data_IF_910094719405
#
_entry.id   IF_910094719405
#
_cell.length_a   1.000
_cell.length_b   1.000
_cell.length_c   1.000
_cell.angle_alpha   90.00
_cell.angle_beta   90.00
_cell.angle_gamma   90.00
#
_symmetry.space_group_name_H-M   'P 1'
#
loop_
_entity.id
_entity.type
_entity.pdbx_description
1 polymer ?
#
# COMPACT_ATOMS: atom_id res chain seq x y z
N UNK A 1 8.98 -1.07 1.15
CA UNK A 1 10.18 -1.88 0.52
C UNK A 1 9.29 -2.43 -0.67
N UNK A 2 9.29 -1.84 -1.94
CA UNK A 2 8.51 -2.85 -2.95
C UNK A 2 9.53 -3.76 -3.46
N UNK A 3 9.17 -5.12 -3.74
CA UNK A 3 10.11 -6.02 -4.77
C UNK A 3 10.24 -4.90 -5.78
N UNK A 4 11.39 -4.84 -6.34
CA UNK A 4 11.83 -3.87 -7.92
C UNK A 4 10.74 -4.87 -8.63
N UNK A 5 10.06 -3.31 -9.33
CA UNK A 5 8.95 -3.59 -10.31
C UNK A 5 8.84 -4.75 -11.25
N UNK A 6 7.48 -5.55 -11.47
CA UNK A 6 7.26 -6.68 -12.21
C UNK A 6 7.63 -7.96 -11.53
N UNK A 7 8.37 -8.40 -10.86
CA UNK A 7 8.40 -9.93 -10.82
C UNK A 7 7.73 -9.98 -9.51
N UNK A 8 6.79 -10.88 -9.18
CA UNK A 8 6.01 -11.66 -8.29
C UNK A 8 7.32 -12.41 -7.45
N UNK A 9 7.10 -12.58 -6.34
CA UNK A 9 7.72 -13.25 -5.34
C UNK A 9 7.37 -14.58 -5.15
N UNK A 10 8.16 -15.20 -5.49
CA UNK A 10 8.37 -17.01 -5.63
C UNK A 10 9.05 -17.50 -5.02
N UNK A 11 9.89 -17.05 -3.94
CA UNK A 11 10.80 -17.27 -2.54
C UNK A 11 12.10 -18.40 -3.47
N UNK A 12 12.27 -18.04 -4.20
CA UNK A 12 13.88 -18.41 -4.95
C UNK A 12 14.75 -17.86 -3.99
N UNK A 13 16.23 -18.79 -4.05
CA UNK A 13 17.05 -18.71 -3.79
C UNK A 13 17.69 -17.04 -3.29
N UNK A 14 17.49 -16.76 -4.99
CA UNK A 14 18.30 -15.45 -5.43
C UNK A 14 17.32 -14.69 -5.22
N UNK A 15 15.75 -14.52 -4.67
CA UNK A 15 14.90 -13.50 -4.64
C UNK A 15 15.34 -13.16 -3.31
N UNK A 16 15.29 -14.57 -2.53
CA UNK A 16 15.95 -14.33 -0.65
C UNK A 16 17.03 -13.62 -0.56
N UNK A 17 18.05 -13.77 -1.42
CA UNK A 17 19.38 -13.12 -1.26
C UNK A 17 19.18 -11.73 -1.35
N UNK A 18 18.51 -11.18 -2.67
CA UNK A 18 18.32 -9.73 -3.18
C UNK A 18 17.48 -9.00 -1.62
N UNK A 19 16.62 -9.58 -1.11
CA UNK A 19 15.71 -8.64 -0.27
C UNK A 19 16.95 -9.02 1.20
N UNK A 20 17.96 -9.80 1.34
CA UNK A 20 18.83 -9.78 2.68
C UNK A 20 20.02 -8.76 1.89
N UNK A 21 19.93 -8.43 0.96
CA UNK A 21 21.03 -7.56 0.70
C UNK A 21 20.55 -5.97 0.54
N UNK A 22 19.45 -5.96 0.35
CA UNK A 22 18.55 -4.94 -0.09
C UNK A 22 18.34 -4.28 1.57
N UNK A 23 18.25 -4.82 3.32
CA UNK A 23 18.32 -5.25 4.05
C UNK A 23 19.77 -4.07 4.39
N UNK A 24 20.57 -5.34 4.10
CA UNK A 24 21.77 -4.58 4.81
C UNK A 24 22.90 -3.37 4.17
N UNK A 25 22.04 -3.18 2.96
CA UNK A 25 22.79 -1.62 2.28
C UNK A 25 21.75 -0.44 3.08
N UNK A 26 20.39 -0.93 3.36
CA UNK A 26 19.53 0.27 4.27
C UNK A 26 20.47 0.66 5.38
N UNK A 27 21.41 -0.72 6.33
CA UNK A 27 21.59 -1.21 7.21
C UNK A 27 22.80 -0.64 7.52
N UNK A 28 23.49 -0.17 6.57
CA UNK A 28 24.70 0.13 6.29
C UNK A 28 25.50 0.96 7.59
N UNK A 29 24.78 1.99 7.41
CA UNK A 29 25.01 3.32 8.17
C UNK A 29 25.16 2.90 10.12
N UNK A 30 24.03 2.42 10.00
CA UNK A 30 23.63 1.74 11.58
C UNK A 30 24.64 1.08 11.88
N UNK A 31 24.79 -0.11 11.06
CA UNK A 31 26.14 -1.36 11.41
C UNK A 31 26.87 -0.62 11.86
N UNK A 32 27.67 0.12 10.74
CA UNK A 32 28.81 1.10 10.64
C UNK A 32 29.25 1.65 12.30
N UNK A 33 28.07 2.33 12.69
CA UNK A 33 28.23 3.17 14.19
C UNK A 33 27.72 2.38 15.15
N UNK A 34 27.20 1.44 15.29
CA UNK A 34 26.63 0.21 15.86
C UNK A 34 25.54 1.28 16.42
N UNK A 35 24.72 1.36 15.77
CA UNK A 35 23.31 2.25 16.22
C UNK A 35 22.48 1.13 16.21
N UNK A 36 21.37 1.44 17.32
CA UNK A 36 20.10 0.75 17.26
C UNK A 36 19.63 0.67 16.03
N UNK A 37 18.25 -0.28 15.52
CA UNK A 37 17.54 0.17 14.13
C UNK A 37 16.46 -0.17 14.58
N UNK A 38 15.50 0.50 13.96
CA UNK A 38 13.80 0.32 14.32
C UNK A 38 13.26 0.61 13.12
N UNK A 39 12.90 -0.95 12.66
CA UNK A 39 11.89 -0.62 11.03
C UNK A 39 10.40 -0.13 11.94
N UNK A 40 9.83 0.81 11.78
CA UNK A 40 8.64 1.29 12.10
C UNK A 40 7.43 1.31 11.35
N UNK A 41 8.25 0.91 9.95
CA UNK A 41 6.63 0.77 9.08
C UNK A 41 7.34 -0.21 8.22
N UNK A 42 6.37 -1.00 8.13
CA UNK A 42 6.72 -2.23 6.99
C UNK A 42 5.03 -3.09 6.71
N UNK A 43 5.32 -3.85 5.36
CA UNK A 43 4.41 -4.53 5.38
C UNK A 43 3.42 -4.91 4.27
N UNK A 44 2.77 -5.55 3.14
CA UNK A 44 2.36 -5.39 1.84
C UNK A 44 1.16 -5.01 2.36
N UNK A 45 0.77 -4.75 0.80
CA UNK A 45 -0.29 -3.99 0.94
C UNK A 45 -1.35 -5.38 0.02
N UNK A 46 -2.42 -5.42 0.24
CA UNK A 46 -2.94 -6.83 -0.27
C UNK A 46 -3.80 -6.83 -1.24
N UNK A 47 -3.91 -7.87 -2.22
CA UNK A 47 -4.66 -7.49 -3.85
C UNK A 47 -6.63 -8.07 -2.89
N UNK A 48 -7.48 -7.07 -3.37
CA UNK A 48 -8.94 -7.20 -3.38
C UNK A 48 -9.32 -7.75 -4.13
N UNK A 49 -9.89 -9.19 -3.71
CA UNK A 49 -10.84 -10.23 -4.29
C UNK A 49 -11.98 -9.68 -5.23
N UNK A 50 -12.48 -8.19 -4.53
CA UNK A 50 -13.39 -7.80 -5.99
C UNK A 50 -12.91 -7.03 -7.53
N UNK A 51 -11.55 -6.79 -6.83
CA UNK A 51 -10.65 -6.08 -8.01
C UNK A 51 -9.36 -6.98 -8.99
N UNK A 52 -9.07 -7.59 -8.21
CA UNK A 52 -7.94 -8.88 -8.89
C UNK A 52 -8.46 -9.98 -8.93
N UNK A 53 -8.72 -10.82 -9.98
CA UNK A 53 -9.25 -12.02 -10.43
C UNK A 53 -8.40 -13.43 -9.38
N UNK A 54 -6.92 -13.23 -9.18
CA UNK A 54 -6.00 -13.76 -8.49
C UNK A 54 -5.75 -13.31 -6.93
N UNK A 55 -6.39 -12.58 -6.52
CA UNK A 55 -6.03 -11.72 -5.33
C UNK A 55 -5.53 -13.12 -4.11
N UNK A 56 -6.10 -14.01 -4.55
CA UNK A 56 -5.81 -15.36 -3.13
C UNK A 56 -4.04 -15.41 -3.24
N UNK A 57 -3.79 -16.00 -4.98
CA UNK A 57 -2.24 -16.12 -5.45
C UNK A 57 -1.05 -14.78 -4.83
N UNK A 58 -1.95 -14.16 -5.30
CA UNK A 58 -1.14 -12.73 -5.02
C UNK A 58 -0.83 -12.03 -3.27
N UNK A 59 -2.51 -12.41 -2.98
CA UNK A 59 -1.98 -12.33 -1.39
C UNK A 59 -1.03 -13.68 -0.19
N UNK A 60 -1.17 -14.30 -1.14
CA UNK A 60 -0.14 -16.01 -0.39
C UNK A 60 1.32 -15.61 -1.16
N UNK A 61 1.45 -15.10 -1.93
CA UNK A 61 3.19 -14.64 -2.19
C UNK A 61 3.32 -13.69 -1.41
N UNK A 62 2.57 -12.61 -1.41
CA UNK A 62 2.93 -11.72 -0.17
C UNK A 62 2.79 -11.96 1.00
N UNK A 63 2.31 -12.73 1.39
CA UNK A 63 2.32 -13.57 2.71
C UNK A 63 3.89 -14.12 3.12
N UNK A 64 4.18 -15.01 2.08
CA UNK A 64 5.86 -15.40 1.83
C UNK A 64 6.54 -14.18 2.01
N UNK A 65 6.68 -13.70 1.13
CA UNK A 65 7.06 -11.76 1.46
C UNK A 65 7.43 -11.91 2.69
N UNK A 66 6.49 -11.35 3.13
CA UNK A 66 6.48 -11.20 4.79
C UNK A 66 7.00 -12.42 5.62
N UNK A 67 7.08 -12.91 5.54
CA UNK A 67 7.21 -13.92 6.20
C UNK A 67 8.82 -14.16 6.38
N UNK A 68 9.32 -14.27 4.95
CA UNK A 68 11.21 -14.21 4.60
C UNK A 68 12.03 -12.53 5.51
N UNK A 69 10.98 -11.33 5.34
CA UNK A 69 11.36 -9.84 5.78
C UNK A 69 11.64 -10.59 7.42
N UNK A 70 10.56 -11.00 7.92
CA UNK A 70 11.00 -11.62 9.46
C UNK A 70 11.74 -11.85 9.90
N UNK A 71 12.21 -13.32 8.95
CA UNK A 71 13.43 -13.84 9.38
C UNK A 71 14.70 -13.27 8.93
N UNK A 72 14.53 -12.31 8.34
CA UNK A 72 15.86 -11.21 8.02
C UNK A 72 15.92 -10.77 9.22
N UNK A 73 15.15 -10.03 9.79
CA UNK A 73 14.90 -8.84 10.87
C UNK A 73 15.26 -10.23 12.41
N UNK A 74 14.81 -11.02 12.64
CA UNK A 74 15.21 -12.23 13.40
C UNK A 74 16.67 -12.04 13.18
N UNK A 75 17.62 -12.58 12.55
CA UNK A 75 18.86 -12.46 11.63
C UNK A 75 19.71 -11.85 12.64
N UNK A 76 19.14 -10.60 11.74
CA UNK A 76 20.36 -9.20 12.30
C UNK A 76 19.65 -8.52 13.70
N UNK A 77 18.53 -9.02 14.40
CA UNK A 77 17.94 -8.80 15.74
C UNK A 77 17.56 -7.22 15.58
N UNK A 78 16.58 -7.11 14.66
CA UNK A 78 15.94 -5.45 14.50
C UNK A 78 14.53 -5.77 15.15
N UNK A 79 14.39 -4.13 15.56
CA UNK A 79 13.02 -4.12 16.33
C UNK A 79 12.09 -3.78 14.85
N UNK A 80 11.07 -3.92 15.01
CA UNK A 80 10.03 -3.77 14.16
C UNK A 80 8.49 -3.64 14.48
N UNK A 81 7.80 -2.45 13.50
CA UNK A 81 6.23 -2.69 13.90
C UNK A 81 6.16 -3.01 12.50
N UNK A 82 4.96 -3.41 12.29
CA UNK A 82 4.28 -4.43 10.96
C UNK A 82 3.16 -2.71 10.75
N UNK A 83 2.85 -2.18 9.63
CA UNK A 83 2.20 -1.49 9.33
C UNK A 83 1.11 -2.41 8.54
N UNK A 84 -0.22 -2.36 9.18
CA UNK A 84 -0.53 -1.76 10.16
C UNK A 84 -1.29 -2.46 10.95
N UNK A 85 -1.68 -2.17 12.46
CA UNK A 85 -3.14 -2.97 13.16
C UNK A 85 -4.32 -2.99 12.43
N UNK A 86 -4.99 -1.66 12.08
CA UNK A 86 -6.49 -1.31 11.37
C UNK A 86 -5.92 -0.55 10.36
N UNK A 87 -7.00 -0.85 9.12
CA UNK A 87 -6.92 -0.23 7.86
C UNK A 87 -8.60 -0.60 7.45
N UNK A 88 -8.96 0.28 6.42
CA UNK A 88 -9.41 0.14 5.30
C UNK A 88 -9.72 -0.91 4.28
N UNK A 89 -9.02 -2.29 4.10
CA UNK A 89 -8.75 -3.13 3.61
C UNK A 89 -7.69 -3.34 2.88
N UNK A 90 -6.67 -1.78 2.50
CA UNK A 90 -5.23 -2.57 1.40
C UNK A 90 -4.09 -3.09 2.55
N UNK A 91 -4.24 -2.84 3.56
CA UNK A 91 -3.11 -3.72 4.58
C UNK A 91 -3.64 -3.78 6.08
N UNK A 92 -3.41 -3.91 6.53
CA UNK A 92 -3.84 -4.52 8.28
C UNK A 92 -4.17 -5.40 8.53
N UNK A 93 -3.94 -6.10 10.32
CA UNK A 93 -3.94 -7.19 10.67
C UNK A 93 -5.91 -7.52 10.54
N UNK A 94 -6.01 -6.27 10.52
CA UNK A 94 -7.65 -5.96 10.82
C UNK A 94 -8.27 -5.07 10.06
N UNK A 95 -9.55 -5.53 9.17
CA UNK A 95 -9.95 -4.32 8.06
C UNK A 95 -11.45 -4.20 8.24
N UNK A 96 -11.98 -2.79 8.12
CA UNK A 96 -13.71 -2.57 7.60
C UNK A 96 -13.82 -4.05 6.59
N UNK A 97 -15.46 -4.32 6.96
CA UNK A 97 -16.02 -5.00 6.45
C UNK A 97 -16.55 -4.60 4.89
N UNK A 98 -16.19 -4.96 4.19
CA UNK A 98 -16.76 -4.44 2.40
C UNK A 98 -18.11 -4.51 2.56
N UNK A 99 -19.05 -4.77 3.24
CA UNK A 99 -20.86 -5.03 3.60
C UNK A 99 -20.69 -3.90 4.64
N UNK A 100 -20.09 -2.92 4.91
CA UNK A 100 -20.05 -2.29 6.01
C UNK A 100 -21.21 -1.15 5.56
N UNK A 101 -21.96 -0.35 6.26
CA UNK A 101 -22.06 0.77 6.31
C UNK A 101 -21.72 2.06 5.25
N UNK A 102 -20.41 2.30 6.00
CA UNK A 102 -19.44 2.74 5.89
C UNK A 102 -18.99 2.41 4.17
N UNK A 103 -18.50 1.71 3.82
CA UNK A 103 -18.26 0.53 2.34
C UNK A 103 -19.38 1.29 1.52
N UNK A 104 -20.63 0.37 2.37
CA UNK A 104 -21.63 0.78 1.12
C UNK A 104 -21.70 2.34 0.76
N UNK A 105 -21.90 3.01 1.64
CA UNK A 105 -22.00 4.56 1.03
C UNK A 105 -21.14 4.94 0.48
N UNK A 106 -19.35 4.71 0.57
CA UNK A 106 -18.68 5.40 -0.27
C UNK A 106 -17.99 4.52 -1.49
N UNK A 107 -18.47 3.06 -1.50
CA UNK A 107 -18.09 2.70 -2.92
C UNK A 107 -18.53 3.02 -3.91
N UNK A 108 -19.76 3.65 -4.55
CA UNK A 108 -19.39 4.32 -5.71
C UNK A 108 -18.46 5.65 -5.95
N UNK A 109 -18.22 6.43 -4.43
CA UNK A 109 -17.53 7.65 -5.13
C UNK A 109 -15.51 7.14 -5.28
N UNK A 110 -15.58 5.38 -4.11
CA UNK A 110 -14.59 5.17 -4.79
C UNK A 110 -13.84 4.33 -5.91
N UNK A 111 -14.98 4.05 -6.78
CA UNK A 111 -15.15 3.67 -8.08
C UNK A 111 -15.04 5.16 -9.02
N UNK A 112 -15.15 5.98 -8.81
CA UNK A 112 -15.06 7.58 -9.74
C UNK A 112 -13.37 7.71 -9.21
N UNK A 113 -13.11 7.31 -7.94
CA UNK A 113 -11.39 7.99 -7.77
C UNK A 113 -10.55 6.80 -8.14
N UNK A 114 -10.87 5.89 -8.53
CA UNK A 114 -10.50 4.68 -9.09
C UNK A 114 -10.16 5.37 -10.83
N UNK A 115 -11.47 5.54 -11.72
CA UNK A 115 -11.26 6.11 -12.83
C UNK A 115 -10.82 6.84 -13.36
N UNK A 116 -10.54 8.01 -12.14
CA UNK A 116 -9.83 9.13 -11.87
C UNK A 116 -8.57 9.31 -11.59
N UNK A 117 -8.13 7.99 -11.24
CA UNK A 117 -6.63 7.30 -11.21
C UNK A 117 -6.08 8.13 -9.79
N UNK A 118 -7.13 8.25 -8.67
CA UNK A 118 -6.77 8.66 -7.02
C UNK A 118 -6.18 7.43 -6.70
N UNK A 119 -5.81 7.41 -5.82
CA UNK A 119 -5.11 6.43 -4.84
C UNK A 119 -4.43 5.52 -5.14
N UNK A 120 -3.90 4.97 -6.33
CA UNK A 120 -3.01 4.08 -7.20
C UNK A 120 -2.36 2.73 -6.37
N UNK A 121 -2.14 3.06 -4.86
CA UNK A 121 -1.27 1.72 -4.31
C UNK A 121 -1.41 0.75 -5.06
N UNK A 122 0.20 1.24 -5.86
CA UNK A 122 0.60 -0.24 -7.08
C UNK A 122 -0.50 -0.66 -7.88
N UNK A 123 -1.47 0.01 -8.11
CA UNK A 123 -2.05 -0.36 -9.56
C UNK A 123 -1.72 0.85 -10.69
N UNK A 124 -2.14 -0.04 -11.66
CA UNK A 124 -1.75 1.02 -13.06
C UNK A 124 -2.92 2.08 -13.17
N UNK A 125 -2.55 3.17 -14.05
CA UNK A 125 -3.84 3.61 -13.85
C UNK A 125 -4.57 2.83 -14.97
N UNK A 126 -6.02 3.63 -15.10
CA UNK A 126 -6.93 3.46 -16.23
C UNK A 126 -6.35 3.72 -17.24
N UNK A 127 -6.76 3.65 -18.36
CA UNK A 127 -6.73 3.49 -19.93
C UNK A 127 -6.09 5.27 -20.52
N UNK A 128 -7.87 5.96 -20.03
CA UNK A 128 -8.38 6.82 -20.08
C UNK A 128 -7.14 8.48 -19.61
N UNK A 129 -6.67 8.17 -17.79
CA UNK A 129 -6.10 8.89 -17.21
C UNK A 129 -4.67 8.43 -17.87
N UNK A 130 -3.90 7.13 -18.13
CA UNK A 130 -3.04 7.37 -18.86
C UNK A 130 -2.55 7.86 -20.35
N UNK A 131 -3.65 7.87 -20.89
CA UNK A 131 -3.70 8.90 -22.31
C UNK A 131 -3.40 10.04 -22.25
N UNK A 132 -4.10 10.61 -20.82
CA UNK A 132 -4.65 12.27 -21.20
C UNK A 132 -3.04 12.20 -20.52
N UNK A 133 -2.57 11.54 -19.36
CA UNK A 133 -1.27 12.14 -18.88
C UNK A 133 0.26 12.03 -19.73
N UNK A 134 0.26 10.85 -20.55
CA UNK A 134 1.28 10.50 -21.57
C UNK A 134 1.43 11.95 -22.52
N UNK A 135 0.75 12.03 -22.93
CA UNK A 135 1.91 13.49 -23.74
C UNK A 135 2.20 14.37 -22.76
N UNK A 136 1.76 14.60 -21.81
CA UNK A 136 2.69 15.96 -21.01
C UNK A 136 3.78 14.86 -20.31
N UNK A 137 3.88 13.80 -19.95
CA UNK A 137 5.15 12.77 -19.56
C UNK A 137 6.23 13.10 -20.69
N UNK A 138 5.79 13.04 -22.00
CA UNK A 138 6.97 13.00 -22.75
C UNK A 138 6.92 14.30 -23.39
N UNK A 139 6.44 14.96 -23.31
CA UNK A 139 6.70 16.58 -23.02
C UNK A 139 7.79 17.16 -22.75
N UNK A 140 7.88 16.88 -21.13
CA UNK A 140 8.25 16.91 -20.13
C UNK A 140 9.70 16.45 -20.29
N UNK A 141 10.19 15.03 -20.42
CA UNK A 141 11.28 14.11 -20.59
C UNK A 141 11.84 14.48 -22.04
N UNK A 142 11.30 15.59 -22.63
CA UNK A 142 11.80 15.98 -23.79
C UNK A 142 12.51 17.32 -24.22
N UNK A 143 11.76 17.98 -23.44
CA UNK A 143 12.18 19.47 -22.75
C UNK A 143 13.43 19.31 -21.71
N UNK A 144 13.49 18.71 -20.52
CA UNK A 144 14.22 18.14 -19.40
C UNK A 144 14.64 16.97 -19.67
N UNK A 145 15.86 16.71 -20.34
CA UNK A 145 16.33 15.24 -20.41
C UNK A 145 16.97 14.84 -19.55
N UNK A 146 17.16 15.76 -18.41
CA UNK A 146 18.05 15.51 -17.04
C UNK A 146 17.01 15.26 -15.85
N UNK A 147 15.37 15.41 -16.20
CA UNK A 147 14.44 14.80 -15.16
C UNK A 147 14.70 13.66 -14.97
N UNK A 148 15.27 12.87 -15.95
CA UNK A 148 14.87 11.24 -15.31
C UNK A 148 16.31 11.17 -14.74
N UNK A 149 17.43 11.96 -14.40
CA UNK A 149 18.56 11.74 -13.68
C UNK A 149 18.93 12.73 -12.19
N UNK A 150 17.72 13.40 -12.31
CA UNK A 150 17.34 14.39 -11.08
C UNK A 150 16.80 13.05 -10.46
N UNK A 151 15.54 12.21 -10.81
CA UNK A 151 14.81 11.53 -10.16
C UNK A 151 15.25 10.38 -10.11
N UNK A 152 15.70 9.51 -9.56
CA UNK A 152 15.96 8.19 -9.03
C UNK A 152 14.46 7.34 -9.47
N UNK A 153 15.03 6.38 -9.73
CA UNK A 153 13.52 5.31 -10.27
C UNK A 153 12.51 4.91 -9.62
N UNK A 154 12.04 5.67 -8.28
CA UNK A 154 10.44 5.44 -7.93
C UNK A 154 10.03 7.10 -8.36
N UNK A 155 10.71 8.11 -8.51
CA UNK A 155 10.16 9.40 -8.49
C UNK A 155 10.48 10.10 -9.98
N UNK A 156 10.23 8.71 -10.88
CA UNK A 156 10.42 9.55 -12.23
C UNK A 156 9.39 11.12 -12.96
N UNK A 157 9.12 11.31 -14.09
CA UNK A 157 8.19 12.43 -14.08
C UNK A 157 6.81 12.42 -14.26
N UNK A 158 6.49 10.69 -14.52
CA UNK A 158 4.97 10.54 -14.55
C UNK A 158 4.78 10.33 -13.19
N UNK A 159 5.01 9.65 -12.37
CA UNK A 159 5.16 9.78 -10.61
C UNK A 159 4.86 11.39 -9.82
N UNK A 160 5.81 12.38 -10.53
CA UNK A 160 5.42 13.27 -10.11
C UNK A 160 4.13 14.27 -10.29
N UNK A 161 4.16 14.14 -12.12
CA UNK A 161 3.07 14.64 -12.43
C UNK A 161 1.66 14.05 -11.76
N UNK A 162 1.48 13.12 -11.88
CA UNK A 162 0.19 12.32 -11.13
C UNK A 162 0.06 12.64 -10.04
N UNK A 163 1.68 12.65 -8.70
CA UNK A 163 1.39 13.32 -7.58
C UNK A 163 0.89 14.60 -7.26
N UNK A 164 1.30 15.31 -8.20
CA UNK A 164 1.27 17.07 -8.27
C UNK A 164 -0.29 17.47 -8.40
N UNK A 165 -0.82 16.73 -9.91
CA UNK A 165 -1.61 17.11 -10.39
C UNK A 165 -2.66 16.21 -10.58
N UNK A 166 -3.05 15.07 -10.46
CA UNK A 166 -3.90 14.21 -10.44
C UNK A 166 -4.07 14.37 -8.50
N UNK A 167 -3.40 13.82 -7.97
CA UNK A 167 -3.71 13.78 -6.25
C UNK A 167 -3.95 14.63 -5.33
N UNK A 168 -3.60 16.02 -5.78
CA UNK A 168 -3.00 17.20 -4.96
C UNK A 168 -4.21 18.12 -5.65
N UNK A 169 -4.01 18.61 -7.04
CA UNK A 169 -4.64 19.35 -7.80
C UNK A 169 -6.31 19.67 -8.15
N UNK A 170 -5.80 18.29 -8.76
CA UNK A 170 -7.37 17.81 -9.51
C UNK A 170 -8.17 16.35 -8.42
N UNK A 171 -7.52 16.41 -7.63
CA UNK A 171 -8.24 15.79 -6.29
C UNK A 171 -9.06 16.98 -4.91
N UNK A 172 -8.63 17.62 -5.66
CA UNK A 172 -9.37 18.93 -4.71
C UNK A 172 -11.30 19.24 -4.78
N UNK A 173 -11.25 18.82 -5.72
CA UNK A 173 -13.00 19.11 -6.86
C UNK A 173 -13.60 17.89 -6.13
N UNK A 174 -12.83 16.64 -5.57
CA UNK A 174 -13.69 15.77 -5.34
C UNK A 174 -13.91 15.87 -3.65
N UNK A 175 -13.47 16.90 -3.05
CA UNK A 175 -13.70 16.83 -1.40
C UNK A 175 -14.70 17.28 -1.27
N UNK A 176 -15.44 18.08 -2.21
CA UNK A 176 -17.20 18.62 -2.03
C UNK A 176 -18.07 17.80 -1.72
N UNK A 177 -17.99 16.65 -3.05
CA UNK A 177 -18.87 15.64 -3.58
C UNK A 177 -18.83 14.39 -2.39
N UNK A 178 -17.41 13.64 -1.65
CA UNK A 178 -17.06 13.31 -0.69
C UNK A 178 -17.75 13.70 0.50
N UNK A 179 -17.29 15.33 0.89
CA UNK A 179 -18.45 15.85 1.86
C UNK A 179 -19.90 15.71 1.89
N UNK A 180 -20.63 15.52 0.43
CA UNK A 180 -21.80 15.42 0.01
C UNK A 180 -22.72 14.49 0.37
N UNK A 181 -21.71 13.18 0.61
CA UNK A 181 -22.08 11.71 1.43
C UNK A 181 -22.68 11.76 2.73
N UNK A 182 -22.29 12.90 2.93
CA UNK A 182 -22.79 12.88 4.65
C UNK A 182 -23.79 14.17 4.75
N UNK A 183 -23.83 15.04 3.90
CA UNK A 183 -24.98 15.97 4.10
C UNK A 183 -26.34 15.27 4.85
N UNK A 184 -26.45 16.40 5.81
CA UNK A 184 -28.27 15.73 6.13
C UNK A 184 -27.91 14.63 6.52
N UNK A 185 -27.46 13.98 7.22
CA UNK A 185 -27.29 12.76 7.92
C UNK A 185 -27.36 13.43 9.73
N UNK A 186 -28.18 12.98 10.60
CA UNK A 186 -27.84 12.92 11.78
C UNK A 186 -27.09 12.30 12.33
N UNK A 187 -26.94 12.41 14.22
CA UNK A 187 -25.77 12.20 15.02
C UNK A 187 -25.96 10.89 14.63
N UNK A 188 -27.21 10.00 14.63
CA UNK A 188 -27.55 8.43 14.93
C UNK A 188 -27.34 7.88 13.58
N UNK A 189 -27.33 8.20 12.42
CA UNK A 189 -27.21 7.72 11.18
C UNK A 189 -25.48 8.04 10.91
N UNK A 190 -24.91 9.23 11.69
CA UNK A 190 -22.93 9.14 12.09
C UNK A 190 -22.66 8.23 12.28
N UNK A 191 -23.22 7.73 14.01
CA UNK A 191 -22.99 7.03 14.45
C UNK A 191 -22.55 5.24 14.04
N UNK A 192 -24.11 5.41 13.48
CA UNK A 192 -24.15 4.03 12.49
C UNK A 192 -22.69 3.78 11.67
N UNK A 193 -22.49 5.03 10.83
CA UNK A 193 -21.30 4.55 10.08
C UNK A 193 -20.55 4.76 10.52
N UNK A 194 -19.56 5.10 11.90
CA UNK A 194 -18.76 5.27 12.92
C UNK A 194 -18.68 3.79 13.14
N UNK A 195 -19.39 2.93 13.43
CA UNK A 195 -19.62 1.38 14.62
C UNK A 195 -19.16 0.09 13.25
N UNK A 196 -18.90 0.86 11.46
CA UNK A 196 -18.09 0.09 10.74
C UNK A 196 -17.00 0.03 11.07
N UNK A 197 -16.26 1.05 11.91
CA UNK A 197 -14.86 0.77 12.29
C UNK A 197 -14.56 -0.20 13.67
N UNK A 198 -15.76 -0.13 14.28
CA UNK A 198 -15.63 -1.38 15.86
C UNK A 198 -14.97 -2.43 15.38
N UNK A 199 -14.15 -2.97 16.34
CA UNK A 199 -12.97 -4.34 16.32
C UNK A 199 -14.44 -5.45 16.03
N UNK A 200 -15.43 -5.75 16.44
CA UNK A 200 -15.98 -6.48 16.34
C UNK A 200 -17.12 -6.34 15.10
N UNK A 201 -17.15 -5.47 14.20
CA UNK A 201 -17.40 -5.46 13.05
C UNK A 201 -16.14 -5.39 11.72
N UNK A 202 -15.16 -5.49 12.01
CA UNK A 202 -14.33 -5.44 11.42
C UNK A 202 -13.86 -7.11 10.96
N UNK A 203 -13.22 -7.43 9.90
CA UNK A 203 -12.73 -8.79 9.20
C UNK A 203 -11.16 -8.96 9.84
N UNK A 204 -10.94 -10.14 10.64
CA UNK A 204 -9.51 -10.10 10.57
C UNK A 204 -8.82 -11.08 9.28
N UNK A 205 -7.59 -10.25 9.06
CA UNK A 205 -6.72 -11.07 8.11
C UNK A 205 -5.77 -12.16 8.65
N UNK A 206 -6.45 -13.18 8.36
CA UNK A 206 -6.22 -14.88 8.94
C UNK A 206 -4.81 -14.56 8.57
N UNK A 207 -4.62 -14.77 7.18
CA UNK A 207 -2.77 -15.25 6.68
C UNK A 207 -1.72 -14.40 7.13
N UNK A 208 -2.14 -13.07 7.19
CA UNK A 208 -1.36 -12.24 8.09
C UNK A 208 -1.10 -12.44 9.74
N UNK A 209 -2.11 -12.75 10.27
CA UNK A 209 -2.40 -12.28 11.52
C UNK A 209 -1.93 -14.27 12.24
N UNK A 210 -1.75 -15.59 11.01
CA UNK A 210 -0.90 -16.51 11.27
C UNK A 210 0.49 -16.37 11.45
N UNK A 211 0.97 -15.84 10.04
CA UNK A 211 2.68 -15.39 10.10
C UNK A 211 3.32 -14.70 11.31
N UNK A 212 2.03 -13.51 12.06
CA UNK A 212 2.89 -12.79 13.02
C UNK A 212 2.53 -13.93 14.59
N UNK A 213 1.62 -14.45 14.67
CA UNK A 213 1.46 -15.46 15.45
C UNK A 213 2.73 -16.47 15.57
N UNK A 214 2.96 -17.19 14.68
CA UNK A 214 3.82 -18.18 14.29
C UNK A 214 5.01 -17.59 14.42
N UNK A 215 5.93 -16.54 14.00
CA UNK A 215 6.58 -15.57 14.32
C UNK A 215 6.87 -15.18 15.48
N UNK A 216 5.94 -14.58 16.40
CA UNK A 216 5.84 -15.01 17.83
C UNK A 216 6.04 -15.89 18.65
N UNK A 217 5.62 -17.03 18.29
CA UNK A 217 5.49 -18.38 19.22
C UNK A 217 7.46 -18.93 19.02
N UNK A 218 7.92 -18.71 17.62
CA UNK A 218 9.42 -19.31 17.40
C UNK A 218 10.01 -18.37 18.09
N UNK A 219 9.72 -17.63 19.25
CA UNK A 219 11.07 -16.42 19.63
C UNK A 219 10.75 -16.76 21.25
N UNK A 220 9.73 -17.80 21.66
CA UNK A 220 9.84 -18.21 23.29
C UNK A 220 10.38 -19.31 23.25
#
# INVERSE_FOLDING_TARGET
>A
MGFPTGDRYKGTPAQKQHLEESYLRKAAFMNEHATPIWNGEFGPVYADPALDTNADEINHERYNLLGEQLRIYDKYNISWSIWLYKDIGLQGMIYTNQQSKWNTLINPFLEKKRDFWLDKWGRRPAAEPEAALRPLVDWIDRVSPTAKQTYPTSWNTEMHVMRNVFNTFLAASFVDEFAALFRGMDEKQLEELARSFHFENCVQREGLNGILRDHASARE
#
